data_IF_341154227978
#
_entry.id   IF_341154227978
#
_cell.length_a   1.000
_cell.length_b   1.000
_cell.length_c   1.000
_cell.angle_alpha   90.00
_cell.angle_beta   90.00
_cell.angle_gamma   90.00
#
_symmetry.space_group_name_H-M   'P 1'
#
loop_
_entity.id
_entity.type
_entity.pdbx_description
1 polymer ?
#
# COMPACT_ATOMS: atom_id res chain seq x y z
N UNK A 1 24.19 -35.67 0.89
CA UNK A 1 23.73 -34.03 0.70
C UNK A 1 22.41 -33.17 1.03
N UNK A 2 21.82 -33.88 0.74
CA UNK A 2 19.87 -33.25 0.42
C UNK A 2 19.85 -33.77 1.83
N UNK A 3 20.29 -34.27 2.73
CA UNK A 3 19.83 -34.38 4.59
C UNK A 3 19.93 -33.49 5.07
N UNK A 4 20.91 -32.76 4.75
CA UNK A 4 21.61 -31.23 5.46
C UNK A 4 21.00 -30.06 5.36
N UNK A 5 20.34 -30.23 3.93
CA UNK A 5 19.44 -28.91 3.47
C UNK A 5 18.55 -29.08 4.06
N UNK A 6 17.48 -30.57 4.38
CA UNK A 6 16.58 -30.51 5.13
C UNK A 6 16.33 -30.10 5.91
N UNK A 7 17.63 -30.93 7.34
CA UNK A 7 17.81 -30.42 8.53
C UNK A 7 17.78 -28.73 8.95
N UNK A 8 18.59 -28.11 7.80
CA UNK A 8 18.43 -27.44 8.40
C UNK A 8 17.69 -25.85 8.27
N UNK A 9 16.56 -26.58 7.10
CA UNK A 9 15.53 -26.22 7.10
C UNK A 9 14.22 -25.97 7.98
N UNK A 10 14.17 -26.97 8.44
CA UNK A 10 13.10 -27.46 9.82
C UNK A 10 13.96 -26.96 10.74
N UNK A 11 15.26 -26.94 11.37
CA UNK A 11 15.92 -26.02 12.41
C UNK A 11 15.37 -24.39 12.46
N UNK A 12 16.10 -23.65 10.99
CA UNK A 12 14.75 -22.80 10.75
C UNK A 12 13.85 -22.20 11.47
N UNK A 13 12.47 -23.33 11.03
CA UNK A 13 10.90 -23.06 10.84
C UNK A 13 11.21 -23.73 12.76
N UNK A 14 11.63 -24.10 13.36
CA UNK A 14 11.88 -24.82 14.41
C UNK A 14 11.98 -23.10 15.87
N UNK A 15 13.20 -22.92 15.51
CA UNK A 15 13.63 -21.42 15.53
C UNK A 15 12.92 -20.30 15.32
N UNK A 16 11.98 -20.44 14.53
CA UNK A 16 10.56 -19.11 14.06
C UNK A 16 9.46 -19.78 15.33
N UNK A 17 9.07 -21.44 15.13
CA UNK A 17 8.33 -21.35 15.86
C UNK A 17 8.49 -21.10 17.51
N UNK A 18 9.39 -21.61 18.31
CA UNK A 18 10.42 -21.21 19.49
C UNK A 18 9.70 -19.46 19.76
N UNK A 19 10.20 -18.67 18.36
CA UNK A 19 10.15 -17.18 18.84
C UNK A 19 8.81 -16.53 18.49
N UNK A 20 7.92 -17.35 18.14
CA UNK A 20 6.79 -16.72 18.03
C UNK A 20 6.75 -16.13 16.57
N UNK A 21 6.91 -16.38 15.67
CA UNK A 21 7.31 -15.59 14.58
C UNK A 21 6.81 -16.41 12.98
N UNK A 22 6.81 -17.96 13.03
CA UNK A 22 6.43 -18.73 12.42
C UNK A 22 4.85 -18.36 11.84
N UNK A 23 4.80 -18.08 10.67
CA UNK A 23 3.39 -17.67 9.69
C UNK A 23 3.55 -18.83 8.71
N UNK A 24 1.85 -19.41 9.28
CA UNK A 24 0.91 -20.16 8.22
C UNK A 24 -0.62 -19.71 7.53
N UNK A 25 -0.69 -19.61 6.74
CA UNK A 25 -2.14 -19.44 5.75
C UNK A 25 -3.36 -20.19 6.99
N UNK A 26 -3.92 -19.15 7.10
CA UNK A 26 -4.99 -20.03 8.19
C UNK A 26 -6.23 -19.33 7.52
N UNK A 27 -7.40 -20.24 7.46
CA UNK A 27 -9.03 -20.12 6.69
C UNK A 27 -9.80 -20.00 7.98
N UNK A 28 -10.08 -18.44 8.12
CA UNK A 28 -10.84 -17.84 9.25
C UNK A 28 -12.29 -17.59 8.31
N UNK A 29 -13.21 -18.60 9.00
CA UNK A 29 -14.45 -19.32 8.67
C UNK A 29 -15.34 -17.98 9.85
N UNK A 30 -14.98 -18.02 11.08
CA UNK A 30 -16.03 -17.89 12.15
C UNK A 30 -15.75 -16.32 12.80
N UNK A 31 -16.03 -14.92 11.90
CA UNK A 31 -15.70 -13.57 12.76
C UNK A 31 -16.93 -12.95 11.90
N UNK A 32 -17.52 -12.14 12.58
CA UNK A 32 -18.61 -11.01 12.57
C UNK A 32 -17.97 -9.91 11.99
N UNK A 33 -16.71 -9.52 12.20
CA UNK A 33 -15.93 -8.25 11.25
C UNK A 33 -14.58 -8.18 11.16
N UNK A 34 -14.56 -8.36 10.30
CA UNK A 34 -12.65 -8.44 9.29
C UNK A 34 -11.93 -7.30 9.47
N UNK A 35 -11.45 -6.78 10.59
CA UNK A 35 -10.75 -5.69 10.58
C UNK A 35 -9.10 -5.79 10.27
N UNK A 36 -9.17 -7.17 9.78
CA UNK A 36 -7.97 -6.93 9.28
C UNK A 36 -7.73 -6.84 7.13
N UNK A 37 -8.83 -6.83 6.74
CA UNK A 37 -8.56 -6.03 4.95
C UNK A 37 -8.23 -5.27 5.05
N UNK A 38 -7.80 -4.66 3.76
CA UNK A 38 -7.67 -3.64 3.41
C UNK A 38 -8.97 -2.93 2.36
N UNK A 39 -9.82 -3.53 2.18
CA UNK A 39 -11.16 -3.41 1.20
C UNK A 39 -12.37 -2.08 1.92
N UNK A 40 -11.30 -0.97 2.41
CA UNK A 40 -11.71 -0.23 3.06
C UNK A 40 -13.36 0.43 3.16
N UNK A 41 -13.52 0.18 1.82
CA UNK A 41 -15.11 0.66 1.48
C UNK A 41 -16.16 -0.74 1.55
N UNK A 42 -15.83 -1.89 1.73
CA UNK A 42 -16.07 -2.92 1.10
C UNK A 42 -16.33 -3.63 -0.20
N UNK A 43 -15.84 -2.63 -0.96
CA UNK A 43 -16.47 -2.60 -1.85
C UNK A 43 -16.12 -4.38 -2.92
N UNK A 44 -15.46 -5.80 -2.44
CA UNK A 44 -15.39 -6.54 -2.66
C UNK A 44 -16.79 -7.32 -3.22
N UNK A 45 -17.62 -6.82 -2.31
CA UNK A 45 -18.51 -7.91 -2.29
C UNK A 45 -19.96 -6.73 -2.98
N UNK A 46 -19.58 -5.51 -3.21
CA UNK A 46 -20.65 -4.71 -4.16
C UNK A 46 -21.36 -5.43 -5.58
N UNK A 47 -22.30 -5.55 -5.13
CA UNK A 47 -23.03 -6.04 -6.75
C UNK A 47 -22.41 -5.63 -8.37
N UNK A 48 -22.53 -4.36 -8.43
CA UNK A 48 -21.60 -3.87 -9.97
C UNK A 48 -20.39 -4.25 -9.65
N UNK A 49 -19.42 -4.22 -8.80
CA UNK A 49 -18.06 -4.68 -8.73
C UNK A 49 -18.06 -6.21 -9.25
N UNK A 50 -19.21 -6.88 -8.89
CA UNK A 50 -19.11 -8.36 -9.06
C UNK A 50 -19.43 -8.53 -10.46
N UNK A 51 -20.25 -7.41 -11.08
CA UNK A 51 -21.08 -7.67 -12.46
C UNK A 51 -19.88 -7.08 -13.41
N UNK A 52 -19.23 -6.40 -13.15
CA UNK A 52 -18.33 -5.85 -13.59
C UNK A 52 -16.95 -6.55 -13.66
N UNK A 53 -16.72 -7.90 -12.90
CA UNK A 53 -16.19 -8.69 -13.32
C UNK A 53 -16.22 -10.06 -14.11
N UNK A 54 -17.56 -10.17 -13.55
CA UNK A 54 -18.75 -11.13 -14.90
C UNK A 54 -18.61 -10.79 -16.17
N UNK A 55 -19.22 -9.18 -16.48
CA UNK A 55 -19.02 -8.80 -17.32
C UNK A 55 -17.85 -9.26 -18.57
N UNK A 56 -16.71 -8.51 -17.74
CA UNK A 56 -15.20 -9.04 -18.42
C UNK A 56 -14.59 -10.17 -18.66
N UNK A 57 -15.06 -11.47 -17.97
CA UNK A 57 -15.28 -12.36 -18.11
C UNK A 57 -15.70 -13.21 -19.28
N UNK A 58 -17.25 -12.92 -19.58
CA UNK A 58 -17.76 -13.24 -20.29
C UNK A 58 -17.57 -12.54 -22.20
N UNK A 59 -16.52 -11.87 -21.98
CA UNK A 59 -16.47 -11.09 -22.89
C UNK A 59 -14.92 -11.16 -23.55
N UNK A 60 -14.07 -11.40 -22.51
CA UNK A 60 -12.44 -11.66 -22.90
C UNK A 60 -11.97 -13.09 -22.13
N UNK A 61 -13.07 -13.34 -21.78
CA UNK A 61 -12.79 -15.06 -20.75
C UNK A 61 -11.84 -14.82 -19.72
N UNK A 62 -11.01 -15.76 -19.06
CA UNK A 62 -10.53 -16.07 -17.73
C UNK A 62 -9.47 -15.44 -17.61
N UNK A 63 -8.79 -15.30 -18.04
CA UNK A 63 -7.43 -14.57 -18.76
C UNK A 63 -7.08 -13.93 -19.58
N UNK A 64 -5.50 -13.80 -19.43
CA UNK A 64 -5.18 -12.21 -20.71
C UNK A 64 -4.49 -13.33 -21.81
N UNK A 65 -3.98 -14.32 -21.30
CA UNK A 65 -3.23 -15.25 -22.23
C UNK A 65 -2.00 -15.16 -22.65
N UNK A 66 -1.40 -13.86 -22.60
CA UNK A 66 -0.09 -13.47 -22.94
C UNK A 66 0.26 -12.52 -22.43
N UNK A 67 1.56 -11.89 -21.78
CA UNK A 67 1.88 -10.62 -21.36
C UNK A 67 1.56 -9.80 -22.60
N UNK A 68 1.60 -8.31 -22.01
CA UNK A 68 1.01 -7.17 -22.47
C UNK A 68 0.86 -6.80 -23.74
N UNK A 69 2.35 -7.64 -24.18
CA UNK A 69 3.37 -6.71 -25.51
C UNK A 69 3.28 -7.96 -26.24
N UNK A 70 2.30 -8.89 -26.15
CA UNK A 70 2.08 -9.58 -27.17
C UNK A 70 0.63 -9.79 -27.31
N UNK A 71 -0.31 -10.18 -27.41
CA UNK A 71 -1.86 -10.50 -26.96
C UNK A 71 -2.76 -10.26 -25.44
N UNK A 72 -2.07 -9.76 -24.10
CA UNK A 72 -2.35 -9.33 -23.12
C UNK A 72 -2.98 -8.43 -22.70
N UNK A 73 -3.07 -7.36 -23.62
CA UNK A 73 -3.03 -5.96 -23.65
C UNK A 73 -4.73 -6.37 -24.11
N UNK A 74 -5.96 -6.52 -23.64
CA UNK A 74 -6.97 -6.00 -23.98
C UNK A 74 -7.98 -5.17 -24.01
N UNK A 75 -8.97 -4.65 -24.42
CA UNK A 75 -9.83 -3.61 -24.11
C UNK A 75 -9.89 -3.29 -22.63
N UNK A 76 -10.59 -3.93 -21.84
CA UNK A 76 -10.99 -3.91 -20.74
C UNK A 76 -9.52 -3.00 -19.72
N UNK A 77 -8.62 -3.61 -20.19
CA UNK A 77 -7.11 -2.77 -19.82
C UNK A 77 -6.78 -1.84 -19.99
N UNK A 78 -6.96 -1.12 -21.39
CA UNK A 78 -6.98 -0.42 -21.91
C UNK A 78 -8.58 1.01 -21.36
N UNK A 79 -9.45 0.49 -20.91
CA UNK A 79 -10.59 1.78 -20.74
C UNK A 79 -10.41 1.24 -18.87
N UNK A 80 -9.77 0.61 -18.41
CA UNK A 80 -9.44 0.99 -17.34
C UNK A 80 -8.24 1.83 -16.64
N UNK A 81 -7.15 1.64 -17.71
CA UNK A 81 -6.09 2.98 -17.55
C UNK A 81 -6.78 4.23 -18.08
N UNK A 82 -7.55 4.28 -18.94
CA UNK A 82 -8.01 5.64 -19.43
C UNK A 82 -8.66 5.94 -18.21
N UNK A 83 -9.66 5.50 -17.32
CA UNK A 83 -10.69 6.17 -16.30
C UNK A 83 -9.59 6.19 -15.14
N UNK A 84 -8.07 5.32 -15.19
CA UNK A 84 -7.60 5.63 -13.95
C UNK A 84 -6.32 6.83 -13.89
N UNK A 85 -6.02 7.62 -15.40
CA UNK A 85 -5.49 8.26 -15.97
C UNK A 85 -6.33 9.24 -15.66
N UNK A 86 -8.03 9.74 -16.12
CA UNK A 86 -8.51 10.53 -16.12
C UNK A 86 -8.81 10.84 -14.36
N UNK A 87 -9.39 9.65 -14.10
CA UNK A 87 -9.33 10.29 -11.99
C UNK A 87 -8.49 10.82 -11.29
N UNK A 88 -6.68 10.09 -11.67
CA UNK A 88 -5.50 10.74 -11.05
C UNK A 88 -5.49 12.33 -11.88
N UNK A 89 -5.87 12.60 -12.95
CA UNK A 89 -5.63 13.68 -12.79
C UNK A 89 -3.79 13.66 -13.79
N UNK A 90 -3.45 12.58 -14.76
CA UNK A 90 -2.23 12.09 -15.17
C UNK A 90 -2.78 11.98 -16.68
N UNK A 91 -1.59 11.98 -17.52
CA UNK A 91 -1.50 11.92 -19.18
C UNK A 91 -1.02 10.73 -19.18
N UNK A 92 -0.11 9.55 -18.55
CA UNK A 92 0.53 8.55 -19.30
C UNK A 92 0.33 6.97 -18.12
N UNK A 93 0.42 5.93 -18.65
CA UNK A 93 0.16 5.19 -17.70
C UNK A 93 0.84 4.08 -17.90
N UNK A 94 0.73 3.18 -16.95
CA UNK A 94 0.35 1.41 -17.35
C UNK A 94 0.36 0.58 -16.39
N UNK A 95 -0.31 -0.49 -16.46
CA UNK A 95 -0.55 -1.56 -15.33
C UNK A 95 0.39 -2.35 -14.87
N UNK A 96 0.21 -2.98 -13.61
CA UNK A 96 0.95 -4.49 -13.43
C UNK A 96 0.27 -5.39 -12.63
N UNK A 97 0.26 -6.45 -12.42
CA UNK A 97 -0.33 -7.70 -11.57
C UNK A 97 -0.28 -7.13 -10.37
N UNK A 98 0.66 -6.47 -9.59
CA UNK A 98 0.23 -6.04 -8.11
C UNK A 98 1.22 -4.91 -7.95
N UNK A 99 1.35 -4.05 -6.70
CA UNK A 99 1.32 -2.78 -6.06
C UNK A 99 3.10 -3.15 -5.98
N UNK A 100 3.35 -4.95 -5.81
CA UNK A 100 4.67 -4.92 -5.60
C UNK A 100 5.35 -4.81 -6.39
N UNK A 101 4.95 -6.01 -7.70
CA UNK A 101 5.35 -5.56 -8.67
C UNK A 101 5.77 -4.99 -9.68
N UNK A 102 5.03 -3.14 -9.59
CA UNK A 102 4.96 -2.12 -9.78
C UNK A 102 6.04 -1.13 -9.21
N UNK A 103 6.13 -1.18 -7.98
CA UNK A 103 6.96 -1.09 -6.66
C UNK A 103 8.49 -1.58 -7.52
N UNK A 104 8.55 -2.61 -7.48
CA UNK A 104 9.96 -3.28 -7.87
C UNK A 104 10.44 -2.84 -9.03
N UNK A 105 9.21 -3.28 -10.13
CA UNK A 105 10.27 -2.48 -11.88
C UNK A 105 10.13 -1.10 -11.78
N UNK A 106 9.55 -0.55 -11.01
CA UNK A 106 10.11 1.71 -11.26
C UNK A 106 11.36 1.64 -10.69
N UNK A 107 11.64 0.90 -8.67
CA UNK A 107 12.99 1.57 -8.11
C UNK A 107 14.17 0.90 -9.15
N UNK A 108 13.84 -0.60 -9.45
CA UNK A 108 14.91 -1.59 -9.97
C UNK A 108 15.66 -0.85 -11.21
N UNK A 109 14.51 -0.24 -12.34
CA UNK A 109 15.15 -0.13 -13.82
C UNK A 109 15.13 1.41 -13.97
N UNK A 110 14.72 2.14 -13.20
CA UNK A 110 14.19 3.69 -13.48
C UNK A 110 15.65 4.47 -12.82
N UNK A 111 16.09 4.48 -12.04
CA UNK A 111 17.56 5.00 -11.43
C UNK A 111 18.32 4.32 -11.94
N UNK A 112 19.62 4.71 -12.30
CA UNK A 112 20.63 4.68 -12.96
C UNK A 112 21.86 4.44 -12.04
N UNK A 113 23.23 4.10 -12.09
CA UNK A 113 24.19 4.01 -11.47
C UNK A 113 25.12 5.46 -11.30
N UNK A 114 24.29 6.92 -11.83
CA UNK A 114 24.80 8.24 -11.67
C UNK A 114 23.37 9.06 -10.69
N UNK A 115 22.34 8.08 -10.19
CA UNK A 115 21.15 8.54 -9.67
C UNK A 115 21.70 8.36 -7.89
N UNK A 116 20.81 9.44 -7.10
CA UNK A 116 20.63 8.76 -6.09
C UNK A 116 19.16 8.98 -5.50
N UNK A 117 19.19 7.55 -4.70
CA UNK A 117 17.26 7.05 -3.98
C UNK A 117 17.53 8.10 -2.94
N UNK A 118 16.30 8.98 -2.29
CA UNK A 118 16.15 9.01 -1.29
C UNK A 118 14.81 8.60 -0.71
N UNK A 119 14.94 7.53 0.38
CA UNK A 119 13.71 6.80 0.99
C UNK A 119 13.84 6.81 1.75
N UNK A 120 12.36 7.43 2.36
CA UNK A 120 11.47 7.24 3.68
C UNK A 120 11.93 6.12 4.42
N UNK A 121 12.42 5.79 5.65
CA UNK A 121 13.07 4.50 6.73
C UNK A 121 12.22 3.85 6.37
N UNK A 122 10.49 3.71 6.50
CA UNK A 122 9.63 2.60 6.94
C UNK A 122 8.98 2.07 5.14
N UNK A 123 9.42 2.95 4.38
CA UNK A 123 8.83 2.01 2.96
C UNK A 123 8.58 0.83 2.61
N UNK A 124 8.34 0.46 1.88
CA UNK A 124 7.55 -0.49 1.77
C UNK A 124 8.37 -1.70 1.57
N UNK A 125 8.09 -3.21 1.97
CA UNK A 125 9.24 -4.06 1.61
C UNK A 125 9.01 -4.28 -0.06
N UNK A 126 8.13 -3.96 -1.44
CA UNK A 126 8.20 -3.91 -2.69
C UNK A 126 9.24 -3.02 -2.99
N UNK A 127 9.19 -1.46 -2.68
CA UNK A 127 9.98 -0.32 -2.74
C UNK A 127 11.31 -0.92 -2.26
N UNK A 128 11.70 -1.57 -1.64
CA UNK A 128 13.18 -1.66 -0.65
C UNK A 128 13.75 -2.69 -1.62
N UNK A 129 12.73 -3.80 -2.29
CA UNK A 129 13.28 -4.53 -2.82
C UNK A 129 13.80 -4.25 -4.20
N UNK A 130 12.89 -3.53 -4.94
CA UNK A 130 13.66 -2.29 -6.10
C UNK A 130 14.39 -2.07 -5.89
N UNK A 131 14.89 -1.04 -4.99
CA UNK A 131 16.05 -0.17 -4.85
C UNK A 131 17.39 -1.26 -4.55
N UNK A 132 17.01 -2.22 -3.36
CA UNK A 132 18.45 -3.61 -3.73
C UNK A 132 18.24 -3.62 -5.00
N UNK A 133 17.80 -4.19 -6.01
CA UNK A 133 18.17 -4.32 -7.12
C UNK A 133 18.73 -3.48 -8.14
N UNK A 134 18.38 -2.22 -8.08
CA UNK A 134 18.76 -1.33 -8.64
C UNK A 134 20.02 -1.09 -8.81
N UNK A 135 20.51 -0.34 -10.03
CA UNK A 135 22.39 -0.07 -9.82
C UNK A 135 22.68 1.65 -9.15
N UNK A 136 21.47 2.48 -8.67
CA UNK A 136 21.24 3.34 -8.47
C UNK A 136 22.07 3.32 -6.43
N UNK A 137 22.68 4.59 -5.88
CA UNK A 137 22.83 4.44 -5.05
C UNK A 137 21.44 4.89 -4.14
N UNK A 138 21.24 4.31 -2.73
CA UNK A 138 20.33 4.47 -2.42
C UNK A 138 20.43 5.16 -0.43
N UNK A 139 19.98 6.00 0.28
CA UNK A 139 20.02 6.49 1.54
C UNK A 139 18.59 6.49 2.15
N UNK A 140 18.36 6.17 3.03
CA UNK A 140 17.30 5.82 3.85
C UNK A 140 17.32 7.35 4.71
N UNK A 141 16.46 8.21 4.76
CA UNK A 141 15.83 9.27 5.75
C UNK A 141 14.74 8.96 6.71
N UNK A 142 15.29 9.26 8.15
CA UNK A 142 14.22 9.59 9.13
C UNK A 142 12.93 9.41 8.92
N UNK A 143 11.96 8.23 9.49
CA UNK A 143 10.67 8.28 9.42
C UNK A 143 10.14 9.59 9.30
N UNK A 144 9.71 10.19 8.32
CA UNK A 144 8.61 11.38 8.58
C UNK A 144 9.52 12.45 8.14
N UNK A 145 10.37 12.17 8.85
CA UNK A 145 11.62 13.50 8.97
C UNK A 145 12.12 14.52 7.65
N UNK A 146 11.48 15.34 7.09
CA UNK A 146 11.57 16.56 6.36
C UNK A 146 13.04 17.07 6.79
N UNK A 147 13.47 17.21 7.75
CA UNK A 147 14.62 18.30 8.64
C UNK A 147 15.87 17.32 8.10
N UNK A 148 16.09 15.92 8.34
CA UNK A 148 16.71 14.80 8.14
C UNK A 148 17.05 14.82 6.36
N UNK A 149 16.02 14.20 5.82
CA UNK A 149 16.12 14.79 4.47
C UNK A 149 17.00 15.59 3.54
N UNK A 150 16.09 17.45 4.24
CA UNK A 150 16.85 18.11 3.93
C UNK A 150 18.25 18.16 4.26
N UNK A 151 18.79 17.66 5.16
CA UNK A 151 20.42 17.69 5.86
C UNK A 151 21.07 17.06 4.52
N UNK A 152 20.33 15.66 3.96
CA UNK A 152 20.90 14.66 3.14
C UNK A 152 21.05 15.33 1.97
N UNK A 153 20.07 16.11 1.60
CA UNK A 153 20.21 16.23 -0.11
C UNK A 153 21.24 17.66 0.36
N UNK A 154 21.36 18.46 1.26
CA UNK A 154 22.20 19.42 1.55
C UNK A 154 23.34 18.45 1.21
N UNK A 155 23.97 17.52 2.07
CA UNK A 155 25.38 16.78 2.17
C UNK A 155 25.41 16.13 0.33
N UNK A 156 24.27 15.66 0.06
CA UNK A 156 24.78 14.21 -0.89
C UNK A 156 24.18 14.62 -2.27
N UNK A 157 22.84 15.46 -2.67
CA UNK A 157 22.50 15.79 -3.85
C UNK A 157 23.26 15.83 -5.38
N UNK A 158 24.23 17.27 -5.22
CA UNK A 158 25.11 17.56 -5.81
C UNK A 158 26.33 16.43 -6.45
N UNK A 159 26.18 15.48 -5.54
CA UNK A 159 27.42 14.12 -6.28
C UNK A 159 26.90 13.15 -7.28
N UNK A 160 25.66 13.78 -7.66
CA UNK A 160 24.17 12.52 -8.38
C UNK A 160 24.19 13.43 -9.71
N UNK A 161 23.73 12.84 -10.60
CA UNK A 161 23.01 13.42 -12.08
C UNK A 161 21.66 14.21 -11.80
N UNK A 162 21.03 13.10 -10.95
CA UNK A 162 19.52 13.02 -10.58
C UNK A 162 19.26 12.56 -9.32
N UNK A 163 18.28 12.84 -8.34
CA UNK A 163 17.65 12.40 -7.43
C UNK A 163 16.49 12.44 -7.52
N UNK A 164 16.22 11.04 -6.51
CA UNK A 164 14.69 10.37 -6.28
C UNK A 164 14.69 10.75 -5.13
N UNK A 165 13.41 10.96 -4.93
CA UNK A 165 13.08 11.30 -3.52
C UNK A 165 11.47 10.06 -3.38
N UNK A 166 11.29 9.21 -2.50
CA UNK A 166 10.26 8.23 -2.59
C UNK A 166 9.67 7.92 -0.86
N UNK A 167 8.51 7.98 -1.15
CA UNK A 167 8.02 8.08 0.20
C UNK A 167 6.66 7.59 -0.22
N UNK A 168 5.57 6.81 0.91
CA UNK A 168 4.23 6.48 0.39
C UNK A 168 3.24 7.67 1.56
N UNK A 169 2.28 7.63 0.72
CA UNK A 169 1.09 8.58 1.17
C UNK A 169 0.29 8.54 2.54
N UNK A 170 0.30 7.01 3.40
CA UNK A 170 -0.31 6.49 4.34
C UNK A 170 0.77 5.17 4.20
N UNK A 171 1.60 5.10 5.43
CA UNK A 171 2.32 4.05 5.61
C UNK A 171 1.57 2.80 6.04
N UNK A 172 1.96 1.95 5.99
CA UNK A 172 0.97 0.41 5.57
C UNK A 172 0.88 0.02 7.26
N UNK A 173 1.79 0.20 7.93
CA UNK A 173 2.00 -0.24 9.26
C UNK A 173 1.57 0.45 10.73
N UNK A 174 2.02 2.10 10.38
CA UNK A 174 2.05 3.07 10.99
C UNK A 174 0.38 3.86 10.98
N UNK A 175 -0.09 3.84 9.68
CA UNK A 175 -0.98 4.71 9.09
C UNK A 175 -0.91 6.26 9.23
N UNK A 176 0.28 6.55 9.35
CA UNK A 176 0.85 8.21 9.55
C UNK A 176 0.86 8.47 8.04
N UNK A 177 1.48 9.68 7.97
CA UNK A 177 1.81 10.50 6.63
C UNK A 177 2.69 11.57 6.57
N UNK A 178 3.05 11.69 5.62
CA UNK A 178 4.30 12.44 5.23
C UNK A 178 3.41 13.75 5.28
N UNK A 179 3.74 15.37 5.34
CA UNK A 179 3.83 16.38 5.46
C UNK A 179 4.20 16.93 3.91
N UNK A 180 3.01 16.36 2.82
CA UNK A 180 3.06 16.24 1.68
C UNK A 180 3.61 17.76 0.78
N UNK A 181 2.85 18.69 1.64
CA UNK A 181 3.03 20.42 0.71
C UNK A 181 4.47 20.91 1.23
N UNK A 182 4.55 20.64 2.37
CA UNK A 182 6.58 20.71 2.84
C UNK A 182 7.40 19.76 2.47
N UNK A 183 6.67 18.84 1.42
CA UNK A 183 7.67 18.04 0.81
C UNK A 183 8.28 18.99 -0.80
N UNK A 184 6.75 19.20 -1.12
CA UNK A 184 7.30 19.64 -2.58
C UNK A 184 7.66 21.20 -2.17
N UNK A 185 7.38 21.85 -0.77
CA UNK A 185 8.59 23.21 -0.94
C UNK A 185 9.45 22.91 -0.71
N UNK A 186 10.38 21.60 -0.50
CA UNK A 186 11.89 21.05 -0.32
C UNK A 186 11.84 20.72 -2.06
N UNK A 187 11.32 20.36 -3.06
CA UNK A 187 11.68 20.05 -3.97
C UNK A 187 12.02 21.41 -4.91
N UNK A 188 10.96 22.60 -4.41
CA UNK A 188 11.64 23.90 -5.02
C UNK A 188 13.32 24.13 -4.95
N UNK A 189 13.75 23.87 -3.36
CA UNK A 189 14.97 24.18 -2.64
C UNK A 189 15.70 23.47 -3.52
N UNK A 190 15.59 22.25 -3.42
CA UNK A 190 16.50 20.96 -3.88
C UNK A 190 15.64 19.77 -4.97
N UNK A 191 15.94 19.92 -6.35
CA UNK A 191 15.53 20.16 -7.60
C UNK A 191 15.47 17.99 -7.35
N UNK A 192 14.71 17.48 -7.47
CA UNK A 192 14.33 15.76 -7.26
C UNK A 192 12.90 15.58 -8.04
N UNK A 193 13.05 13.92 -8.28
CA UNK A 193 12.21 13.73 -8.92
C UNK A 193 11.14 12.84 -7.53
N UNK A 194 10.20 13.24 -7.24
CA UNK A 194 9.17 12.57 -6.83
C UNK A 194 8.04 11.39 -6.87
N UNK A 195 8.79 10.16 -6.56
CA UNK A 195 8.13 9.35 -6.52
C UNK A 195 6.92 9.10 -5.02
N UNK A 196 5.67 8.93 -5.69
CA UNK A 196 4.67 8.63 -4.58
C UNK A 196 3.58 7.37 -4.67
N UNK A 197 3.90 6.83 -3.76
CA UNK A 197 3.11 5.50 -3.16
C UNK A 197 1.70 5.48 -2.83
N UNK A 198 0.34 5.75 -3.45
CA UNK A 198 -0.89 5.91 -2.60
C UNK A 198 -1.65 4.79 -2.37
N UNK A 199 -1.00 3.76 -2.17
CA UNK A 199 -1.24 2.36 -2.42
C UNK A 199 -2.86 2.65 -1.28
N UNK A 200 -2.20 3.11 0.10
CA UNK A 200 -3.28 3.02 1.08
C UNK A 200 -4.16 4.60 1.91
N UNK A 201 -3.72 5.63 0.51
CA UNK A 201 -3.77 7.10 0.32
C UNK A 201 -5.41 6.92 -0.48
N UNK A 202 -5.56 6.35 -1.73
CA UNK A 202 -6.02 5.97 -2.11
C UNK A 202 -7.78 5.36 -2.30
N UNK A 203 -8.72 5.92 -2.60
CA UNK A 203 -9.96 5.88 -2.16
C UNK A 203 -10.55 6.76 -0.58
N UNK A 204 -9.48 6.74 0.15
CA UNK A 204 -9.43 6.83 1.76
C UNK A 204 -9.21 8.69 1.69
N UNK A 205 -8.54 9.58 0.56
CA UNK A 205 -8.02 10.71 0.94
C UNK A 205 -8.57 11.47 -0.79
N UNK A 206 -9.11 12.94 -0.47
CA UNK A 206 -9.59 13.50 -1.73
C UNK A 206 -10.89 13.13 -1.76
N UNK A 207 -11.24 14.45 -2.69
CA UNK A 207 -12.89 14.81 -2.93
C UNK A 207 -13.72 13.83 -3.51
N UNK A 208 -12.58 13.09 -4.52
CA UNK A 208 -12.86 11.72 -5.24
C UNK A 208 -12.76 10.97 -5.32
N UNK A 209 -11.91 10.30 -3.70
CA UNK A 209 -10.91 9.46 -3.90
C UNK A 209 -9.74 9.55 -4.30
N UNK A 210 -9.11 10.63 -4.52
CA UNK A 210 -7.67 10.42 -5.51
C UNK A 210 -7.01 10.18 -5.03
N UNK A 211 -6.78 10.31 -3.45
CA UNK A 211 -5.73 10.09 -2.97
C UNK A 211 -5.16 11.36 -2.11
N UNK A 212 -4.21 10.79 -1.17
CA UNK A 212 -3.81 11.75 -0.25
C UNK A 212 -3.22 13.30 -1.10
N UNK A 213 -2.75 12.91 -2.22
CA UNK A 213 -1.93 14.17 -3.08
C UNK A 213 -3.04 14.70 -3.71
N UNK A 214 -4.00 14.23 -4.15
CA UNK A 214 -5.19 14.79 -4.45
C UNK A 214 -6.10 16.11 -3.31
N UNK A 215 -5.89 15.38 -2.21
CA UNK A 215 -6.56 16.35 -1.00
C UNK A 215 -5.56 17.30 -0.89
N UNK A 216 -4.28 17.22 -0.76
CA UNK A 216 -3.53 17.95 -0.53
C UNK A 216 -3.25 19.16 -1.71
N UNK A 217 -3.48 19.10 -2.78
CA UNK A 217 -3.54 19.78 -3.84
C UNK A 217 -2.28 19.65 -4.83
N UNK A 218 -1.66 18.65 -4.49
CA UNK A 218 -0.18 18.89 -5.13
C UNK A 218 0.46 17.59 -6.42
N UNK A 219 -0.80 17.46 -6.70
CA UNK A 219 -0.46 16.07 -7.98
C UNK A 219 -0.03 16.70 -8.72
N UNK A 220 -0.23 17.65 -9.63
CA UNK A 220 0.42 18.28 -10.77
C UNK A 220 2.34 18.20 -10.55
N UNK A 221 2.86 18.23 -9.11
CA UNK A 221 3.99 17.96 -8.32
C UNK A 221 4.58 16.50 -8.17
N UNK A 222 4.07 16.22 -8.32
CA UNK A 222 4.42 14.36 -8.34
C UNK A 222 4.70 13.84 -9.29
N UNK A 223 5.63 13.65 -9.80
CA UNK A 223 6.35 13.35 -10.93
C UNK A 223 6.14 11.28 -11.32
N UNK A 224 6.37 10.87 -10.47
CA UNK A 224 5.34 9.32 -10.55
C UNK A 224 4.35 9.16 -9.60
N UNK A 225 3.12 8.57 -9.43
CA UNK A 225 2.50 8.36 -9.15
C UNK A 225 2.48 6.48 -9.02
N UNK A 226 2.52 6.02 -8.06
CA UNK A 226 2.06 4.67 -7.77
C UNK A 226 0.39 4.41 -6.67
N UNK A 227 -0.24 3.36 -7.56
CA UNK A 227 -1.36 3.07 -6.71
C UNK A 227 -1.69 1.39 -6.95
N UNK A 228 -3.00 0.92 -6.23
CA UNK A 228 -3.06 -0.75 -6.25
C UNK A 228 -4.55 -0.43 -6.39
N UNK A 229 -4.69 -1.40 -7.22
CA UNK A 229 -6.21 -2.26 -7.26
C UNK A 229 -6.68 -2.86 -6.02
N UNK A 230 -5.92 -3.30 -5.62
CA UNK A 230 -6.09 -4.70 -4.83
C UNK A 230 -6.50 -4.20 -3.00
N UNK A 231 -6.84 -2.57 -3.10
CA UNK A 231 -7.36 -2.68 -1.79
C UNK A 231 -8.72 -1.28 -1.96
N UNK A 232 -8.55 -0.49 -1.23
CA UNK A 232 -9.84 0.04 -1.91
C UNK A 232 -10.35 -0.03 -2.63
N UNK A 233 -10.00 -0.35 -3.77
CA UNK A 233 -10.56 -0.71 -4.96
C UNK A 233 -10.96 -1.98 -4.83
N UNK A 234 -10.98 -2.97 -4.31
CA UNK A 234 -11.46 -4.46 -3.97
C UNK A 234 -11.24 -5.39 -5.36
N UNK A 235 -10.44 -5.23 -5.77
CA UNK A 235 -9.50 -5.82 -7.34
C UNK A 235 -8.07 -6.22 -7.00
N UNK A 236 -7.25 -6.62 -8.04
CA UNK A 236 -5.92 -6.76 -8.24
C UNK A 236 -5.49 -6.11 -9.24
N UNK A 237 -3.67 -5.89 -8.93
CA UNK A 237 -3.37 -4.95 -10.18
C UNK A 237 -2.68 -3.94 -9.47
N UNK A 238 -2.05 -2.79 -10.17
CA UNK A 238 -1.62 -2.16 -9.88
C UNK A 238 -1.46 -0.82 -10.95
N UNK A 239 -0.79 0.45 -10.61
CA UNK A 239 -0.72 0.92 -11.81
C UNK A 239 0.68 2.26 -11.36
N UNK A 240 1.27 2.72 -12.58
CA UNK A 240 2.86 4.03 -12.45
C UNK A 240 1.61 4.84 -13.21
N UNK A 241 2.02 5.87 -13.23
CA UNK A 241 1.19 7.10 -13.65
C UNK A 241 2.30 8.13 -14.00
N UNK A 242 2.58 8.93 -14.77
CA UNK A 242 2.96 9.84 -14.83
C UNK A 242 2.74 11.25 -15.99
N UNK A 243 3.42 12.72 -15.73
CA UNK A 243 3.11 13.69 -17.00
C UNK A 243 3.99 13.20 -18.28
N UNK A 244 5.08 12.42 -17.59
CA UNK A 244 6.28 11.96 -18.77
C UNK A 244 5.76 10.93 -19.51
N UNK A 245 5.70 10.88 -20.98
CA UNK A 245 5.47 9.63 -21.71
C UNK A 245 6.91 8.90 -21.48
N UNK A 246 8.16 9.28 -21.05
CA UNK A 246 9.41 8.77 -21.94
C UNK A 246 9.46 7.99 -20.49
N UNK A 247 9.08 8.10 -19.10
CA UNK A 247 8.64 7.04 -18.17
C UNK A 247 8.35 5.85 -18.43
N UNK A 248 6.92 6.00 -18.96
CA UNK A 248 6.23 4.62 -19.85
C UNK A 248 6.98 3.95 -20.42
N UNK A 249 7.39 4.80 -21.55
CA UNK A 249 8.20 3.94 -22.81
C UNK A 249 9.17 3.69 -22.71
N UNK A 250 10.42 3.85 -21.03
CA UNK A 250 11.03 3.28 -20.97
C UNK A 250 11.02 2.23 -20.37
N UNK A 251 9.77 2.21 -18.98
CA UNK A 251 9.45 0.97 -18.17
C UNK A 251 9.05 -0.12 -18.88
N UNK A 252 8.20 -0.13 -20.36
CA UNK A 252 7.79 -0.64 -21.31
C UNK A 252 8.92 -1.28 -21.66
N UNK A 253 9.76 -1.25 -22.15
CA UNK A 253 11.06 -1.46 -22.87
C UNK A 253 11.98 -1.92 -22.06
N UNK A 254 11.90 -2.03 -21.07
CA UNK A 254 13.50 -2.83 -20.14
C UNK A 254 12.73 -3.12 -18.77
N UNK A 255 11.26 -3.00 -18.18
CA UNK A 255 11.07 -4.08 -17.07
C UNK A 255 10.79 -5.26 -17.52
N UNK A 256 11.40 -6.58 -16.69
CA UNK A 256 11.24 -7.58 -17.25
C UNK A 256 9.93 -8.16 -16.68
N UNK A 257 9.45 -7.45 -15.70
CA UNK A 257 7.98 -7.65 -14.52
C UNK A 257 7.17 -7.31 -15.40
N UNK A 258 7.46 -6.31 -16.86
CA UNK A 258 6.06 -6.06 -17.65
C UNK A 258 5.95 -6.80 -18.44
N UNK A 259 7.68 -7.21 -19.18
CA UNK A 259 7.82 -7.80 -20.84
C UNK A 259 7.38 -9.48 -20.53
N UNK A 260 7.52 -9.72 -19.51
CA UNK A 260 7.70 -11.39 -19.59
C UNK A 260 6.94 -12.07 -18.68
N UNK A 261 5.77 -11.41 -18.22
CA UNK A 261 4.47 -11.39 -17.02
C UNK A 261 3.43 -11.88 -18.23
N UNK A 262 2.64 -12.91 -17.70
CA UNK A 262 1.26 -13.20 -18.21
C UNK A 262 0.33 -11.60 -17.30
N UNK A 263 -0.42 -11.07 -18.39
CA UNK A 263 -1.15 -10.01 -17.83
C UNK A 263 -2.30 -10.08 -17.18
N UNK A 264 -3.16 -9.24 -16.17
CA UNK A 264 -3.51 -8.80 -15.13
C UNK A 264 -5.20 -9.34 -15.72
N UNK A 265 -5.77 -10.72 -15.14
CA UNK A 265 -7.05 -11.23 -15.74
C UNK A 265 -8.48 -9.90 -15.87
N UNK A 266 -9.07 -10.27 -17.10
CA UNK A 266 -10.28 -9.77 -17.56
C UNK A 266 -11.36 -8.90 -16.24
N UNK A 267 -11.25 -10.03 -15.73
CA UNK A 267 -12.15 -10.00 -14.11
C UNK A 267 -12.06 -8.80 -13.16
N UNK A 268 -10.49 -8.83 -13.24
CA UNK A 268 -9.83 -7.64 -12.02
C UNK A 268 -9.86 -6.39 -12.72
N UNK A 269 -9.50 -6.59 -14.17
CA UNK A 269 -9.95 -5.00 -14.60
C UNK A 269 -11.23 -4.75 -14.76
N UNK A 270 -12.45 -5.53 -15.00
CA UNK A 270 -13.67 -5.25 -14.62
C UNK A 270 -14.15 -4.42 -13.24
N UNK A 271 -13.31 -5.31 -12.32
CA UNK A 271 -14.03 -5.28 -11.23
C UNK A 271 -13.50 -3.50 -10.86
N UNK A 272 -12.15 -3.44 -10.80
CA UNK A 272 -11.52 -2.53 -10.52
C UNK A 272 -12.50 -1.15 -11.45
N UNK A 273 -12.47 -1.25 -12.72
CA UNK A 273 -12.98 0.11 -13.38
C UNK A 273 -14.24 0.22 -12.99
N UNK A 274 -15.62 -0.72 -12.50
CA UNK A 274 -16.66 -0.27 -11.70
C UNK A 274 -16.07 0.02 -9.98
N UNK A 275 -14.86 -0.18 -9.53
CA UNK A 275 -14.87 0.31 -8.38
C UNK A 275 -14.54 1.94 -8.01
N UNK A 276 -13.63 2.12 -9.14
CA UNK A 276 -12.99 3.75 -9.56
C UNK A 276 -14.60 4.25 -9.65
N UNK A 277 -15.50 4.09 -10.43
CA UNK A 277 -16.82 4.66 -10.69
C UNK A 277 -17.48 4.53 -8.83
N UNK A 278 -17.26 3.92 -8.35
CA UNK A 278 -17.89 3.87 -7.07
C UNK A 278 -17.55 4.74 -5.97
N UNK A 279 -16.09 4.61 -6.36
CA UNK A 279 -15.10 5.04 -5.10
C UNK A 279 -15.22 6.76 -4.84
N UNK A 280 -15.26 7.41 -6.60
CA UNK A 280 -15.65 8.96 -6.71
C UNK A 280 -16.99 9.27 -5.41
N UNK A 281 -18.18 8.79 -5.86
CA UNK A 281 -19.20 8.93 -4.85
C UNK A 281 -18.79 9.04 -3.78
N UNK A 282 -18.61 7.77 -3.12
CA UNK A 282 -18.09 7.37 -1.31
C UNK A 282 -17.35 8.16 -0.48
N UNK A 283 -18.19 9.77 -0.82
CA UNK A 283 -17.83 10.65 0.24
C UNK A 283 -18.41 10.77 1.62
N UNK A 284 -19.51 10.19 2.07
CA UNK A 284 -19.91 9.77 3.34
C UNK A 284 -19.20 8.90 4.17
N UNK A 285 -18.99 7.90 3.60
CA UNK A 285 -18.12 6.60 3.68
C UNK A 285 -16.93 6.94 3.99
N UNK A 286 -15.99 7.56 3.25
CA UNK A 286 -14.63 8.21 3.65
C UNK A 286 -14.55 9.35 4.62
N UNK A 287 -15.62 10.11 4.86
CA UNK A 287 -15.67 10.64 6.06
C UNK A 287 -16.08 10.14 7.36
N UNK A 288 -17.15 9.02 7.35
CA UNK A 288 -17.35 8.55 8.35
C UNK A 288 -16.37 7.62 8.66
N UNK A 289 -14.97 6.84 7.57
CA UNK A 289 -14.05 6.13 8.31
C UNK A 289 -12.83 7.01 8.96
N UNK A 290 -12.69 8.37 8.11
CA UNK A 290 -12.22 9.03 9.10
C UNK A 290 -12.07 9.64 9.88
N UNK A 291 -13.30 9.80 10.74
CA UNK A 291 -14.07 10.36 11.63
C UNK A 291 -14.01 9.16 12.51
N UNK A 292 -14.11 7.82 12.55
CA UNK A 292 -13.86 6.36 13.39
C UNK A 292 -12.44 6.40 13.86
N UNK A 293 -11.28 6.65 13.06
CA UNK A 293 -10.13 7.04 13.20
C UNK A 293 -9.90 7.81 14.13
N UNK A 294 -10.32 9.07 13.38
CA UNK A 294 -9.74 10.26 14.70
C UNK A 294 -10.36 9.69 16.13
N UNK A 295 -11.60 9.07 16.20
CA UNK A 295 -11.81 8.92 17.31
C UNK A 295 -11.41 7.48 18.04
N UNK A 296 -11.11 6.41 17.28
CA UNK A 296 -10.30 5.55 18.15
C UNK A 296 -8.80 5.81 18.21
N UNK A 297 -8.48 7.05 17.79
CA UNK A 297 -6.94 7.23 17.77
C UNK A 297 -6.72 8.11 19.20
N UNK A 298 -7.74 9.23 19.26
CA UNK A 298 -7.92 9.92 20.37
C UNK A 298 -8.40 9.26 21.69
N UNK A 299 -8.73 8.23 21.68
CA UNK A 299 -9.39 7.18 22.73
C UNK A 299 -8.19 6.58 23.22
N UNK A 300 -6.98 6.08 22.53
CA UNK A 300 -5.59 5.36 22.53
C UNK A 300 -4.23 6.28 23.06
N UNK A 301 -4.38 7.69 22.82
CA UNK A 301 -4.03 8.39 23.04
C UNK A 301 -4.08 9.74 23.00
N UNK A 302 -4.74 10.55 23.97
CA UNK A 302 -5.12 11.81 23.83
C UNK A 302 -4.41 13.14 23.00
N UNK A 303 -3.37 13.18 23.73
CA UNK A 303 -2.61 13.80 22.80
C UNK A 303 -1.33 13.92 21.94
N UNK A 304 -1.69 13.20 21.07
CA UNK A 304 -0.46 12.49 20.16
C UNK A 304 -1.21 13.63 18.22
N UNK A 305 -0.74 13.65 17.10
CA UNK A 305 -0.77 14.04 16.05
C UNK A 305 -2.18 13.09 15.61
N UNK A 306 -3.16 13.56 15.55
CA UNK A 306 -4.42 12.71 14.86
C UNK A 306 -4.24 12.49 13.18
N UNK A 307 -3.58 10.79 13.04
CA UNK A 307 -4.13 10.85 11.69
C UNK A 307 -5.44 10.39 11.43
N UNK A 308 -5.94 10.16 10.19
CA UNK A 308 -7.24 9.76 9.69
C UNK A 308 -7.12 8.85 8.87
N UNK A 309 -6.12 7.99 8.76
CA UNK A 309 -6.02 6.85 7.74
C UNK A 309 -7.02 6.03 8.86
N UNK A 310 -7.56 4.45 7.69
CA UNK A 310 -8.41 3.64 8.35
C UNK A 310 -7.10 2.44 9.43
N UNK A 311 -5.91 2.73 9.00
CA UNK A 311 -5.06 1.56 9.70
C UNK A 311 -4.57 2.42 11.25
N UNK A 312 -5.32 1.69 12.33
CA UNK A 312 -4.75 1.99 13.89
C UNK A 312 -3.70 0.77 14.63
N UNK A 313 -2.75 1.15 14.37
CA UNK A 313 -1.26 0.60 15.17
C UNK A 313 -2.05 0.26 16.62
N UNK A 314 -1.94 -0.60 17.07
CA UNK A 314 -1.72 -1.05 18.62
C UNK A 314 -0.50 -1.50 19.13
N UNK A 315 0.39 -0.84 19.31
CA UNK A 315 1.78 -1.24 19.69
C UNK A 315 1.79 -2.23 20.81
N UNK A 316 2.36 -3.52 21.03
CA UNK A 316 2.24 -4.46 22.14
C UNK A 316 3.77 -4.64 22.31
N UNK A 317 4.61 -4.93 21.48
CA UNK A 317 5.92 -5.05 21.39
C UNK A 317 6.35 -6.65 21.04
N UNK A 318 5.97 -7.50 21.95
CA UNK A 318 5.96 -8.49 22.10
C UNK A 318 5.65 -9.54 21.00
N UNK A 319 5.85 -10.69 20.10
CA UNK A 319 5.26 -11.50 19.38
C UNK A 319 4.17 -12.15 19.90
N UNK A 320 4.50 -12.73 21.18
CA UNK A 320 3.62 -13.78 21.70
C UNK A 320 2.23 -13.09 22.17
N UNK A 321 2.56 -12.21 23.09
CA UNK A 321 1.07 -11.49 23.28
C UNK A 321 0.64 -10.53 22.26
N UNK A 322 1.08 -10.59 21.33
CA UNK A 322 0.54 -9.59 19.79
C UNK A 322 -0.92 -11.33 19.50
N UNK A 323 -0.24 -12.28 19.42
CA UNK A 323 -1.13 -13.32 19.38
C UNK A 323 -2.15 -13.80 20.14
N UNK A 324 -1.69 -13.63 21.18
CA UNK A 324 -2.72 -13.61 22.71
C UNK A 324 -3.88 -12.46 22.05
N UNK A 325 -3.40 -11.53 22.37
CA UNK A 325 -4.21 -10.47 21.92
C UNK A 325 -5.19 -10.44 20.78
N UNK A 326 -4.78 -10.80 19.48
CA UNK A 326 -5.21 -10.84 18.35
C UNK A 326 -6.19 -12.28 18.57
N UNK A 327 -6.19 -13.58 19.18
CA UNK A 327 -6.99 -14.67 19.43
C UNK A 327 -7.80 -14.18 20.20
N UNK A 328 -7.58 -13.09 21.56
CA UNK A 328 -8.93 -12.46 22.12
C UNK A 328 -10.20 -11.82 21.54
N UNK A 329 -9.67 -11.02 20.61
CA UNK A 329 -10.49 -10.37 19.81
C UNK A 329 -10.76 -11.02 18.87
N UNK A 330 -10.34 -12.07 18.31
CA UNK A 330 -10.91 -13.25 17.46
C UNK A 330 -12.42 -13.77 18.28
N UNK A 331 -12.13 -14.32 19.54
CA UNK A 331 -13.01 -15.23 20.06
C UNK A 331 -14.46 -14.43 20.64
N UNK A 332 -14.04 -12.86 19.90
CA UNK A 332 -15.32 -12.21 19.92
C UNK A 332 -15.58 -11.89 18.67
N UNK A 333 -15.52 -12.26 17.92
CA UNK A 333 -15.76 -12.39 16.55
C UNK A 333 -15.01 -11.04 15.38
N UNK A 334 -14.13 -10.55 16.03
CA UNK A 334 -13.56 -9.83 15.55
C UNK A 334 -11.81 -9.96 15.22
N UNK A 335 -11.59 -10.18 13.70
CA UNK A 335 -10.74 -10.44 13.06
C UNK A 335 -9.72 -8.97 12.91
N UNK A 336 -8.51 -9.24 13.40
CA UNK A 336 -7.42 -8.32 13.17
C UNK A 336 -6.09 -8.60 12.99
N UNK A 337 -5.67 -7.69 12.35
CA UNK A 337 -3.70 -8.13 12.04
C UNK A 337 -2.76 -8.65 12.97
N UNK A 338 -2.14 -9.56 13.53
CA UNK A 338 -1.13 -9.72 14.38
C UNK A 338 0.23 -9.30 13.43
N UNK A 339 1.00 -7.94 13.38
CA UNK A 339 2.32 -7.65 12.83
C UNK A 339 3.51 -8.18 13.81
N UNK A 340 4.38 -8.68 12.82
CA UNK A 340 5.86 -9.17 14.08
C UNK A 340 6.79 -8.95 13.06
N UNK A 341 8.12 -9.13 13.59
CA UNK A 341 9.16 -9.10 12.85
C UNK A 341 9.18 -10.40 11.39
N UNK A 342 10.12 -10.06 10.55
CA UNK A 342 10.56 -8.68 9.76
C UNK A 342 9.31 -7.44 9.54
N UNK A 343 8.11 -7.98 9.41
CA UNK A 343 7.68 -7.14 8.75
C UNK A 343 7.96 -5.97 9.63
N UNK A 344 7.95 -5.72 10.72
CA UNK A 344 7.93 -4.50 11.47
C UNK A 344 9.39 -5.09 13.04
N UNK A 345 10.36 -3.77 12.99
CA UNK A 345 11.67 -4.41 14.10
C UNK A 345 11.16 -4.87 15.08
N UNK A 346 12.36 -5.01 15.80
CA UNK A 346 12.37 -6.15 16.59
C UNK A 346 11.55 -5.03 18.19
N UNK A 347 10.62 -5.82 18.96
CA UNK A 347 10.08 -5.15 20.21
C UNK A 347 8.92 -4.06 19.33
N UNK A 348 8.08 -4.54 18.21
CA UNK A 348 7.67 -3.75 17.61
C UNK A 348 6.10 -4.13 17.64
N UNK A 349 5.85 -5.43 17.87
CA UNK A 349 4.75 -6.09 17.16
C UNK A 349 3.67 -5.21 17.58
N UNK A 350 2.64 -5.54 17.08
CA UNK A 350 1.53 -5.22 17.08
C UNK A 350 0.43 -5.54 16.55
N UNK A 351 -0.76 -5.43 16.99
CA UNK A 351 -2.12 -5.23 16.22
C UNK A 351 -2.15 -4.54 15.38
N UNK A 352 -2.91 -4.60 14.01
CA UNK A 352 -3.32 -3.76 12.78
C UNK A 352 -4.94 -3.51 12.66
N UNK A 353 -5.51 -2.65 12.87
CA UNK A 353 -6.39 -2.86 12.65
C UNK A 353 -7.19 -1.92 11.56
N UNK A 354 -7.61 -2.09 10.58
CA UNK A 354 -8.12 -2.16 9.44
C UNK A 354 -9.62 -1.31 9.60
N UNK A 355 -9.95 -0.09 10.14
CA UNK A 355 -11.49 0.18 9.78
C UNK A 355 -11.91 0.89 8.33
N UNK A 356 -13.38 0.22 8.27
CA UNK A 356 -13.78 0.06 6.88
C UNK A 356 -15.22 0.78 7.13
N UNK A 357 -15.83 1.48 5.87
CA UNK A 357 -17.15 2.04 6.68
C UNK A 357 -18.52 0.92 6.95
N UNK A 358 -18.13 -0.06 6.72
CA UNK A 358 -19.11 -1.17 7.76
C UNK A 358 -19.08 -0.83 9.30
N UNK A 359 -17.69 -0.04 9.68
CA UNK A 359 -17.84 -0.29 11.60
C UNK A 359 -18.76 0.85 11.80
N UNK A 360 -19.30 0.70 12.92
CA UNK A 360 -19.54 1.61 13.81
C UNK A 360 -19.18 1.94 15.29
N UNK A 361 -19.16 2.88 15.28
CA UNK A 361 -18.54 3.77 17.02
C UNK A 361 -19.08 2.77 17.99
N UNK A 362 -19.66 1.78 18.48
CA UNK A 362 -19.76 0.98 19.39
C UNK A 362 -19.05 0.10 19.29
N UNK A 363 -18.36 -0.69 17.84
CA UNK A 363 -17.48 -1.57 17.60
C UNK A 363 -16.21 -0.99 18.18
N UNK A 364 -15.94 -0.06 18.05
CA UNK A 364 -14.63 1.02 18.42
C UNK A 364 -14.48 1.11 19.88
N UNK A 365 -15.82 1.40 20.84
CA UNK A 365 -16.15 1.25 22.20
C UNK A 365 -15.72 -0.17 22.87
N UNK A 366 -16.28 -1.24 21.71
CA UNK A 366 -16.16 -2.37 22.50
C UNK A 366 -14.08 -3.21 22.66
N UNK A 367 -13.79 -2.77 21.32
CA UNK A 367 -12.14 -2.87 20.92
C UNK A 367 -11.57 -2.41 22.05
N UNK A 368 -12.03 -0.77 21.92
CA UNK A 368 -10.73 -0.20 23.17
C UNK A 368 -11.23 -0.87 24.39
N UNK A 369 -12.53 -1.61 25.33
CA UNK A 369 -13.00 -1.93 26.38
C UNK A 369 -12.06 -3.02 26.28
N UNK A 370 -11.47 -4.29 25.49
CA UNK A 370 -10.54 -5.12 25.53
C UNK A 370 -9.50 -4.91 25.96
N UNK A 371 -9.17 -4.20 24.80
CA UNK A 371 -7.23 -3.57 24.73
C UNK A 371 -7.11 -3.24 26.53
N UNK A 372 -8.08 -2.17 26.95
CA UNK A 372 -7.96 -1.97 28.37
C UNK A 372 -8.13 -2.67 29.58
N UNK A 373 -8.74 -3.85 29.20
CA UNK A 373 -8.92 -4.69 30.12
C UNK A 373 -7.31 -5.84 30.21
N UNK A 374 -6.97 -6.22 28.79
CA UNK A 374 -5.69 -6.71 29.01
C UNK A 374 -4.35 -5.88 29.41
N UNK A 375 -4.47 -4.60 29.02
CA UNK A 375 -3.27 -3.85 29.79
C UNK A 375 -3.46 -3.81 31.67
N UNK A 376 -4.18 -4.53 31.78
CA UNK A 376 -4.34 -4.55 33.61
C UNK A 376 -4.25 -5.55 33.78
N UNK A 377 -3.78 -6.85 33.61
CA UNK A 377 -3.22 -7.89 33.71
C UNK A 377 -1.94 -8.30 33.52
#
# INVERSE_FOLDING_TARGET
MTKKFFNRLESNLKSRQDSHLYREPILYNDYKYNLASNDYFQLRSHPNVIKGAIKACEKYGSGSGASPLLSGFLQCHKDLLDEILHWKQKKYGMLFNSGFTANQALLKHLPGNKDLVMADKLIHHSIAQGLLQSSAKFKRYAHLDLIDLKKKMEKYSKQFETVFVVTESVFSMDGDYPDLVNLINLKNQFPFILILDEAHGTGVFGQNGGGLAEEMKILPEVDILVGTLGKSLASMGAYVLSNDISIIKYLTNVAGEYIYSTFLPPAQAGAAHESIKLIKDLNKEREKVRNLSKYFRSSLKPNNILYESPIIPILVGDPMETLILRDSLLEKGILVGAVRPPTVPERSSRLRISLHSGVEKSLVDEILKLLNKCNKN
#
